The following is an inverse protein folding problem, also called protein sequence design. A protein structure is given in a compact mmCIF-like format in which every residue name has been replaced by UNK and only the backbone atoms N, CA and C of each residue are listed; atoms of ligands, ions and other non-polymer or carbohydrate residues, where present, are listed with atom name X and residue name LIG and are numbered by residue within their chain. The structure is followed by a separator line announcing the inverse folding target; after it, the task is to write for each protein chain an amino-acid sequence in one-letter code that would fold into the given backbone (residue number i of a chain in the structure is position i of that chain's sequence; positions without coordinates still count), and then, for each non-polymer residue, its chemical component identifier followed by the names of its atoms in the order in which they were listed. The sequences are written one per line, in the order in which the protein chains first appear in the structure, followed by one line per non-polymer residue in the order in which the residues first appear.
data_IF_035420681531
#
_entry.id   IF_035420681531
#
_cell.length_a   1.000
_cell.length_b   1.000
_cell.length_c   1.000
_cell.angle_alpha   90.00
_cell.angle_beta   90.00
_cell.angle_gamma   90.00
#
_symmetry.space_group_name_H-M   'P 1'
#
loop_
_entity.id
_entity.type
_entity.pdbx_description
1 polymer ?
#
# COMPACT_ATOMS: atom_id res chain seq x y z
N UNK A 1 -11.95 23.93 17.87
CA UNK A 1 -11.35 22.67 18.14
C UNK A 1 -12.14 21.14 17.38
N UNK A 2 -11.75 20.59 16.02
CA UNK A 2 -12.86 20.17 15.77
C UNK A 2 -12.49 18.55 16.69
N UNK A 3 -13.99 17.90 16.97
CA UNK A 3 -14.11 16.60 17.71
C UNK A 3 -13.68 15.37 17.25
N UNK A 4 -13.37 15.19 16.08
CA UNK A 4 -12.54 14.29 15.80
C UNK A 4 -10.96 14.15 15.95
N UNK A 5 -10.44 15.65 16.24
CA UNK A 5 -9.24 15.42 16.89
C UNK A 5 -9.16 15.42 18.06
N UNK A 6 -9.90 15.89 19.01
CA UNK A 6 -10.14 15.43 20.13
C UNK A 6 -10.20 13.90 20.59
N UNK A 7 -11.08 13.12 19.64
CA UNK A 7 -11.43 11.72 19.81
C UNK A 7 -9.78 10.76 19.49
N UNK A 8 -9.17 11.32 18.02
CA UNK A 8 -8.06 11.05 17.57
C UNK A 8 -6.89 11.07 19.34
N UNK A 9 -6.91 12.13 19.43
CA UNK A 9 -5.71 12.37 20.70
C UNK A 9 -6.85 11.29 21.95
N UNK A 10 -7.76 11.03 22.33
CA UNK A 10 -8.10 9.97 23.39
C UNK A 10 -7.93 8.56 22.78
N UNK A 11 -8.06 8.76 21.13
CA UNK A 11 -7.86 6.50 20.43
C UNK A 11 -6.51 6.61 20.94
N UNK A 12 -4.99 7.89 20.89
CA UNK A 12 -4.12 7.45 20.78
C UNK A 12 -3.36 7.92 22.67
N UNK A 13 -4.46 7.74 23.40
CA UNK A 13 -3.98 8.03 24.96
C UNK A 13 -4.33 8.95 25.65
N UNK A 14 -4.34 10.06 25.02
CA UNK A 14 -3.98 11.18 25.20
C UNK A 14 -5.17 11.77 25.89
N UNK A 15 -5.92 11.77 27.35
CA UNK A 15 -6.55 12.56 28.07
C UNK A 15 -7.20 13.73 28.57
N UNK A 16 -5.64 14.29 28.38
CA UNK A 16 -5.41 15.78 28.88
C UNK A 16 -6.20 16.76 27.99
N UNK A 17 -6.52 17.93 28.44
CA UNK A 17 -6.91 19.23 27.68
C UNK A 17 -6.47 19.73 27.38
N UNK A 18 -4.85 20.09 27.08
CA UNK A 18 -4.09 21.25 26.50
C UNK A 18 -3.87 21.66 25.49
N UNK A 19 -4.57 22.86 25.01
CA UNK A 19 -4.98 23.13 23.53
C UNK A 19 -3.73 22.98 22.88
N UNK A 20 -2.31 23.21 23.05
CA UNK A 20 -1.16 22.62 22.36
C UNK A 20 -1.12 21.49 21.92
N UNK A 21 -1.24 20.44 22.87
CA UNK A 21 -1.27 18.95 22.71
C UNK A 21 -2.15 18.43 21.39
N UNK A 22 -3.22 18.74 21.74
CA UNK A 22 -5.00 18.37 20.99
C UNK A 22 -4.43 19.35 19.46
N UNK A 23 -3.66 20.61 19.36
CA UNK A 23 -3.56 21.01 17.99
C UNK A 23 -2.95 20.21 17.35
N UNK A 24 -1.58 19.34 17.88
CA UNK A 24 -0.48 18.53 17.52
C UNK A 24 -1.34 17.44 17.16
N UNK A 25 -1.60 16.78 17.95
CA UNK A 25 -3.07 15.45 17.80
C UNK A 25 -3.57 15.78 15.95
N UNK A 26 -4.09 16.78 16.38
CA UNK A 26 -5.07 17.26 14.74
C UNK A 26 -3.84 17.99 13.61
N UNK A 27 -2.82 17.80 13.78
CA UNK A 27 -1.71 17.94 13.01
C UNK A 27 -1.37 16.64 12.12
N UNK A 28 -0.75 15.38 13.19
CA UNK A 28 -0.71 14.54 13.49
C UNK A 28 -1.53 13.87 12.25
N UNK A 29 -2.70 13.92 12.93
CA UNK A 29 -4.30 13.31 12.07
C UNK A 29 -4.14 13.70 10.36
N UNK A 30 -4.23 15.12 10.18
CA UNK A 30 -4.17 15.62 9.03
C UNK A 30 -3.32 15.34 8.00
N UNK A 31 -1.65 15.22 8.53
CA UNK A 31 -0.80 14.75 8.07
C UNK A 31 -0.94 12.93 7.45
N UNK A 32 -1.18 12.24 8.35
CA UNK A 32 -1.48 10.80 8.16
C UNK A 32 -2.59 10.53 7.06
N UNK A 33 -3.98 11.39 6.88
CA UNK A 33 -4.89 11.81 5.99
C UNK A 33 -4.27 11.88 4.76
N UNK A 34 -3.29 12.94 4.57
CA UNK A 34 -2.22 13.61 3.56
C UNK A 34 -1.66 12.36 2.97
N UNK A 35 -0.91 11.96 3.83
CA UNK A 35 0.12 11.00 3.19
C UNK A 35 -0.62 9.74 2.77
N UNK A 36 -1.71 9.31 3.10
CA UNK A 36 -2.63 8.40 3.03
C UNK A 36 -3.18 8.35 1.56
N UNK A 37 -3.85 9.41 1.18
CA UNK A 37 -4.39 9.77 -0.24
C UNK A 37 -3.43 10.14 -1.21
N UNK A 38 -2.00 10.54 -1.18
CA UNK A 38 -1.30 10.64 -1.54
C UNK A 38 -0.67 8.78 -1.94
N UNK A 39 -0.37 8.26 -1.04
CA UNK A 39 -0.63 6.89 -1.33
C UNK A 39 -1.12 6.08 -2.09
N UNK A 40 -2.64 6.74 -1.90
CA UNK A 40 -3.74 5.73 -2.73
C UNK A 40 -3.28 6.58 -4.03
N UNK A 41 -3.07 8.00 -4.31
CA UNK A 41 -2.76 7.78 -6.04
C UNK A 41 -1.99 7.39 -6.60
N UNK A 42 -0.67 7.10 -5.94
CA UNK A 42 -0.01 6.59 -6.29
C UNK A 42 0.00 4.97 -6.94
N UNK A 43 -0.59 4.52 -6.07
CA UNK A 43 -1.20 3.12 -6.01
C UNK A 43 -2.05 2.95 -7.94
N UNK A 44 -2.82 4.02 -7.57
CA UNK A 44 -3.51 3.88 -8.58
C UNK A 44 -2.84 4.32 -10.13
N UNK A 45 -1.96 5.29 -10.20
CA UNK A 45 -1.05 5.49 -11.09
C UNK A 45 -0.60 4.23 -11.80
N UNK A 46 0.19 3.62 -11.10
CA UNK A 46 0.79 2.48 -11.12
C UNK A 46 -0.21 1.62 -12.11
N UNK A 47 -1.32 1.51 -11.17
CA UNK A 47 -2.47 0.49 -12.23
C UNK A 47 -2.90 1.06 -13.01
N UNK A 48 -2.89 2.30 -13.38
CA UNK A 48 -3.38 2.52 -14.69
C UNK A 48 -2.55 2.37 -15.75
N UNK A 49 -1.75 2.54 -15.23
CA UNK A 49 -0.63 2.57 -16.08
C UNK A 49 -0.44 1.17 -16.87
N UNK A 50 -0.53 0.04 -15.85
CA UNK A 50 -0.62 -1.59 -16.51
C UNK A 50 -1.85 -1.72 -16.98
N UNK A 51 -2.94 -0.92 -17.05
CA UNK A 51 -4.54 -1.90 -17.49
C UNK A 51 -4.87 -1.67 -19.02
N UNK A 52 -3.30 -0.93 -19.53
CA UNK A 52 -3.27 -0.90 -21.16
C UNK A 52 -3.30 -2.33 -21.98
N UNK A 53 -2.69 -3.28 -21.16
CA UNK A 53 -2.39 -4.99 -21.80
C UNK A 53 -2.33 -5.45 -20.19
N UNK A 54 -2.09 -7.18 -20.68
CA UNK A 54 -1.84 -8.08 -19.58
C UNK A 54 -1.00 -8.64 -19.47
N UNK A 55 0.10 -8.14 -20.93
CA UNK A 55 1.71 -7.88 -21.14
C UNK A 55 2.51 -7.31 -20.00
N UNK A 56 1.67 -5.93 -20.08
CA UNK A 56 2.66 -4.84 -19.60
C UNK A 56 2.64 -5.35 -17.66
N UNK A 57 1.11 -6.27 -17.25
CA UNK A 57 1.49 -6.42 -15.73
C UNK A 57 2.46 -7.76 -15.66
N UNK A 58 1.88 -8.56 -16.66
CA UNK A 58 3.10 -9.88 -16.28
C UNK A 58 4.64 -9.25 -16.43
N UNK A 59 4.64 -8.16 -17.52
CA UNK A 59 6.36 -7.71 -17.34
C UNK A 59 6.82 -6.72 -16.17
N UNK A 60 5.60 -6.21 -15.21
CA UNK A 60 5.49 -5.89 -14.10
C UNK A 60 5.84 -6.68 -12.92
N UNK A 61 5.61 -7.72 -12.96
CA UNK A 61 5.52 -8.87 -12.00
C UNK A 61 6.61 -9.55 -11.64
N UNK A 62 7.18 -9.85 -12.66
CA UNK A 62 8.23 -10.66 -13.25
C UNK A 62 9.54 -11.01 -11.39
N UNK A 63 9.81 -11.78 -11.34
CA UNK A 63 9.95 -13.24 -12.47
C UNK A 63 8.85 -14.52 -12.32
N UNK A 64 7.21 -13.83 -11.58
CA UNK A 64 6.37 -14.38 -11.45
C UNK A 64 5.74 -14.21 -12.62
N UNK A 65 4.96 -15.56 -13.11
CA UNK A 65 4.40 -15.55 -14.35
C UNK A 65 2.50 -15.55 -14.35
N UNK A 66 2.73 -15.67 -13.14
CA UNK A 66 1.02 -15.48 -12.75
C UNK A 66 0.84 -14.80 -11.76
N UNK A 67 -0.35 -13.94 -11.58
CA UNK A 67 -1.06 -13.38 -10.08
C UNK A 67 -0.89 -14.18 -9.36
N UNK A 68 -1.05 -15.25 -9.30
CA UNK A 68 -1.40 -16.13 -8.12
C UNK A 68 -0.12 -16.72 -7.57
N UNK A 69 1.08 -17.14 -8.52
CA UNK A 69 2.66 -17.50 -8.02
C UNK A 69 2.82 -15.84 -7.70
N UNK A 70 2.84 -14.56 -8.29
CA UNK A 70 3.26 -13.22 -7.67
C UNK A 70 2.58 -13.08 -6.34
N UNK A 71 1.25 -13.22 -5.98
CA UNK A 71 0.67 -13.00 -4.23
C UNK A 71 1.35 -14.06 -3.43
N UNK A 72 1.81 -15.32 -3.49
CA UNK A 72 2.23 -16.62 -2.98
C UNK A 72 4.33 -15.61 -2.84
N UNK A 73 4.50 -15.46 -3.89
CA UNK A 73 6.04 -14.96 -3.63
C UNK A 73 6.45 -13.36 -2.43
N UNK A 74 5.29 -12.93 -2.75
CA UNK A 74 5.48 -11.17 -2.05
C UNK A 74 4.76 -11.83 -0.82
N UNK A 75 3.61 -12.78 -0.59
CA UNK A 75 3.19 -13.62 0.79
C UNK A 75 4.44 -13.90 1.76
N UNK A 76 4.74 -14.84 0.90
CA UNK A 76 6.34 -15.26 1.52
C UNK A 76 7.51 -14.17 1.58
N UNK A 77 7.88 -13.48 1.00
CA UNK A 77 9.09 -12.52 1.48
C UNK A 77 8.41 -11.38 2.15
N UNK A 78 7.51 -11.56 2.92
CA UNK A 78 6.82 -10.50 3.46
C UNK A 78 6.39 -10.72 4.95
N UNK A 79 6.21 -12.21 5.00
CA UNK A 79 6.33 -13.13 6.83
C UNK A 79 7.73 -13.36 6.64
N UNK A 80 8.71 -13.75 5.81
CA UNK A 80 10.30 -13.35 6.22
C UNK A 80 10.73 -12.14 7.00
N UNK A 81 10.46 -10.86 5.37
CA UNK A 81 10.77 -9.75 6.34
C UNK A 81 10.48 -9.65 7.81
N UNK A 82 9.04 -9.88 8.70
CA UNK A 82 9.22 -9.75 9.71
C UNK A 82 9.65 -10.45 10.55
N UNK A 83 10.14 -11.31 10.24
CA UNK A 83 10.79 -12.19 11.09
C UNK A 83 12.37 -12.06 10.97
N UNK A 84 12.97 -11.19 10.07
CA UNK A 84 14.41 -10.66 10.28
C UNK A 84 15.14 -9.89 10.80
N UNK A 85 16.06 -10.27 10.94
CA UNK A 85 16.73 -9.15 12.43
C UNK A 85 16.49 -7.44 11.93
N UNK A 86 16.78 -6.55 12.62
CA UNK A 86 16.38 -5.03 12.06
C UNK A 86 17.82 -5.01 11.03
N UNK A 87 19.02 -5.05 12.08
CA UNK A 87 19.81 -4.96 10.78
C UNK A 87 19.80 -5.35 9.23
N UNK A 88 18.96 -6.22 8.90
CA UNK A 88 18.99 -6.95 7.57
C UNK A 88 16.98 -6.45 7.21
N UNK A 89 16.27 -5.65 7.80
CA UNK A 89 15.27 -5.43 7.18
C UNK A 89 15.45 -3.87 6.55
N UNK A 90 16.58 -3.25 7.54
CA UNK A 90 16.92 -1.58 6.80
C UNK A 90 17.31 -1.51 5.68
N UNK A 91 18.38 -2.80 5.62
CA UNK A 91 19.24 -3.24 3.94
C UNK A 91 18.38 -3.73 2.84
N UNK A 92 16.96 -4.20 3.54
CA UNK A 92 16.03 -4.89 2.53
C UNK A 92 14.54 -3.99 2.56
N UNK A 93 14.66 -2.87 2.71
CA UNK A 93 13.41 -1.75 2.65
C UNK A 93 13.02 -1.41 1.17
N UNK A 94 13.61 -1.70 -0.19
CA UNK A 94 13.88 -1.73 -1.10
C UNK A 94 12.81 -3.03 -1.79
N UNK A 95 13.16 -4.56 -1.63
CA UNK A 95 12.84 -5.65 -1.63
C UNK A 95 11.49 -5.59 -1.27
N UNK A 96 10.90 -5.28 0.74
CA UNK A 96 9.99 -5.37 0.92
C UNK A 96 8.74 -4.50 -0.27
N UNK A 97 9.28 -2.67 0.14
CA UNK A 97 8.58 -2.31 -0.94
C UNK A 97 7.46 -2.84 -2.48
N UNK A 98 8.99 -3.53 -3.12
CA UNK A 98 8.40 -4.46 -4.30
C UNK A 98 7.30 -5.65 -4.48
N UNK A 99 8.10 -6.36 -3.10
CA UNK A 99 7.06 -7.19 -2.64
C UNK A 99 5.27 -6.60 -2.20
N UNK A 100 5.27 -5.60 -1.67
CA UNK A 100 4.22 -4.91 -1.44
C UNK A 100 3.17 -4.82 -2.45
N UNK A 101 3.98 -3.92 -3.56
CA UNK A 101 3.66 -3.53 -5.09
C UNK A 101 3.15 -4.55 -5.70
N UNK A 102 3.91 -5.28 -6.02
CA UNK A 102 3.87 -6.93 -6.51
C UNK A 102 2.58 -7.87 -6.14
N UNK A 103 1.99 -7.81 -4.32
CA UNK A 103 1.18 -8.29 -4.10
C UNK A 103 -0.37 -7.22 -4.47
N UNK A 104 -0.17 -6.04 -4.34
CA UNK A 104 -1.07 -4.70 -4.99
C UNK A 104 -1.41 -4.67 -6.21
N UNK A 105 -0.74 -5.40 -7.34
CA UNK A 105 -0.43 -5.96 -8.60
C UNK A 105 -1.12 -6.66 -8.87
N UNK A 106 -0.78 -8.21 -8.34
CA UNK A 106 -1.31 -9.41 -8.42
C UNK A 106 -2.87 -9.33 -7.68
N UNK A 107 -2.96 -8.59 -6.74
CA UNK A 107 -4.64 -8.40 -6.37
C UNK A 107 -5.80 -7.55 -7.23
N UNK A 108 -5.16 -6.59 -7.94
CA UNK A 108 -6.17 -6.24 -8.94
C UNK A 108 -6.29 -7.06 -9.62
N UNK A 109 -5.38 -6.78 -10.54
CA UNK A 109 -5.33 -7.64 -11.81
C UNK A 109 -6.23 -9.19 -11.97
N UNK A 110 -5.83 -9.73 -10.50
CA UNK A 110 -6.37 -11.42 -10.60
C UNK A 110 -7.82 -11.30 -10.60
N UNK A 111 -8.22 -9.81 -10.07
CA UNK A 111 -9.58 -9.41 -9.42
C UNK A 111 -10.56 -9.19 -10.65
N UNK A 112 -9.94 -8.11 -11.88
CA UNK A 112 -10.63 -7.32 -12.30
C UNK A 112 -9.32 -7.13 -14.11
N UNK A 113 -8.64 -7.95 -14.20
CA UNK A 113 -7.76 -7.96 -15.01
C UNK A 113 -8.36 -8.76 -16.34
N UNK A 114 -9.42 -9.91 -16.42
CA UNK A 114 -10.02 -10.68 -17.38
C UNK A 114 -11.26 -9.85 -18.14
N UNK A 115 -11.76 -8.48 -17.03
CA UNK A 115 -12.83 -8.00 -17.45
C UNK A 115 -11.90 -6.68 -18.23
N UNK A 116 -11.04 -6.54 -17.97
CA UNK A 116 -10.21 -4.82 -18.57
C UNK A 116 -10.25 -5.21 -19.63
N UNK A 117 -8.89 -6.18 -20.38
CA UNK A 117 -8.68 -6.43 -20.97
C UNK A 117 -9.47 -7.27 -22.20
N UNK A 118 -10.56 -7.97 -21.75
CA UNK A 118 -11.83 -8.58 -22.69
C UNK A 118 -12.43 -7.12 -23.36
N UNK A 119 -12.43 -6.03 -22.02
CA UNK A 119 -13.50 -5.32 -23.21
C UNK A 119 -12.87 -4.15 -24.06
N UNK A 120 -11.10 -4.03 -23.84
CA UNK A 120 -9.87 -3.75 -24.83
C UNK A 120 -10.19 -4.68 -26.45
N UNK A 121 -10.13 -5.75 -26.23
CA UNK A 121 -10.25 -7.24 -27.25
C UNK A 121 -11.05 -6.47 -28.27
N UNK A 122 -12.34 -6.30 -27.82
CA UNK A 122 -13.71 -6.13 -28.51
C UNK A 122 -14.29 -4.93 -29.23
#
# INVERSE_FOLDING_TARGET
MDALSAQFARDCGYTGDSPAMLAAFAAIRLDGIGKARLGHEQRKAVVDGLKHGEALFLAAIRPAQSAEEALEDAARFIALFRNMPRWRQERRGADLARARQQRLLARFFRRYGHRLWAQQAA
#
